data_IF_824433802589
#
_entry.id   IF_824433802589
#
_cell.length_a   1.000
_cell.length_b   1.000
_cell.length_c   1.000
_cell.angle_alpha   90.00
_cell.angle_beta   90.00
_cell.angle_gamma   90.00
#
_symmetry.space_group_name_H-M   'P 1'
#
loop_
_entity.id
_entity.type
_entity.pdbx_description
1 polymer ?
#
# COMPACT_ATOMS: atom_id res chain seq x y z
N UNK A 1 -56.62 12.02 -16.93
CA UNK A 1 -56.04 11.48 -16.24
C UNK A 1 -54.40 10.98 -17.00
N UNK A 2 -53.07 12.26 -16.58
CA UNK A 2 -52.18 11.56 -16.97
C UNK A 2 -51.27 10.23 -16.89
N UNK A 3 -50.85 9.65 -17.80
CA UNK A 3 -50.22 8.78 -17.66
C UNK A 3 -48.31 9.30 -17.46
N UNK A 4 -48.30 9.55 -16.16
CA UNK A 4 -46.84 9.97 -15.56
C UNK A 4 -45.62 9.28 -16.54
N UNK A 5 -45.31 10.20 -16.93
CA UNK A 5 -43.56 9.28 -18.26
C UNK A 5 -42.56 9.84 -16.88
N UNK A 6 -42.59 9.03 -16.30
CA UNK A 6 -40.98 9.04 -15.29
C UNK A 6 -40.72 7.54 -14.69
N UNK A 7 -38.97 7.50 -14.85
CA UNK A 7 -37.98 6.68 -14.43
C UNK A 7 -38.32 5.12 -15.47
N UNK A 8 -37.92 4.96 -16.15
CA UNK A 8 -37.25 3.55 -16.88
C UNK A 8 -35.96 3.70 -17.16
N UNK A 9 -35.11 5.03 -16.76
CA UNK A 9 -33.39 4.82 -17.29
C UNK A 9 -32.98 4.53 -15.85
N UNK A 10 -33.33 4.84 -14.83
CA UNK A 10 -33.00 5.09 -13.78
C UNK A 10 -32.04 3.59 -12.76
N UNK A 11 -33.87 2.75 -12.95
CA UNK A 11 -33.18 1.28 -12.53
C UNK A 11 -32.01 0.35 -14.01
N UNK A 12 -32.06 0.64 -14.54
CA UNK A 12 -30.67 0.49 -15.49
C UNK A 12 -29.17 1.23 -15.11
N UNK A 13 -29.20 1.91 -14.51
CA UNK A 13 -27.58 2.50 -14.17
C UNK A 13 -27.89 2.33 -12.58
N UNK A 14 -28.63 1.68 -11.90
CA UNK A 14 -28.45 0.85 -10.79
C UNK A 14 -27.47 -0.62 -10.95
N UNK A 15 -28.15 -1.52 -12.20
CA UNK A 15 -27.75 -2.74 -13.05
C UNK A 15 -26.51 -2.86 -13.37
N UNK A 16 -26.20 -1.91 -14.19
CA UNK A 16 -25.09 -1.60 -14.92
C UNK A 16 -23.83 -1.20 -14.16
N UNK A 17 -24.18 -0.96 -12.91
CA UNK A 17 -22.79 0.18 -11.76
C UNK A 17 -22.92 -1.20 -11.01
N UNK A 18 -23.79 -2.12 -10.17
CA UNK A 18 -23.77 -3.54 -9.78
C UNK A 18 -23.02 -4.31 -10.37
N UNK A 19 -23.44 -4.89 -11.54
CA UNK A 19 -22.91 -5.45 -12.25
C UNK A 19 -21.16 -5.27 -13.23
N UNK A 20 -20.90 -3.85 -12.65
CA UNK A 20 -19.46 -3.91 -13.12
C UNK A 20 -18.71 -3.59 -11.89
N UNK A 21 -19.00 -3.02 -10.71
CA UNK A 21 -18.80 -3.42 -9.56
C UNK A 21 -18.83 -5.50 -9.00
N UNK A 22 -19.48 -5.96 -9.60
CA UNK A 22 -19.00 -7.24 -8.91
C UNK A 22 -18.39 -8.06 -9.65
N UNK A 23 -18.04 -7.66 -11.19
CA UNK A 23 -17.00 -7.95 -12.45
C UNK A 23 -15.66 -7.38 -11.77
N UNK A 24 -15.52 -5.88 -11.48
CA UNK A 24 -14.59 -5.97 -10.83
C UNK A 24 -13.82 -6.13 -9.64
N UNK A 25 -14.82 -6.75 -8.75
CA UNK A 25 -14.25 -7.13 -7.39
C UNK A 25 -14.27 -8.70 -7.08
N UNK A 26 -14.71 -9.55 -7.78
CA UNK A 26 -14.60 -10.79 -7.97
C UNK A 26 -12.89 -10.76 -8.76
N UNK A 27 -12.65 -10.04 -9.31
CA UNK A 27 -11.43 -10.51 -9.91
C UNK A 27 -9.66 -10.52 -8.62
N UNK A 28 -10.37 -11.24 -7.95
CA UNK A 28 -9.09 -11.88 -6.65
C UNK A 28 -8.52 -13.12 -7.57
N UNK A 29 -7.49 -11.99 -8.69
CA UNK A 29 -6.85 -13.04 -9.75
C UNK A 29 -5.57 -13.15 -8.21
N UNK A 30 -5.64 -14.28 -7.89
CA UNK A 30 -4.93 -14.30 -6.21
C UNK A 30 -3.69 -13.80 -6.72
N UNK A 31 -3.21 -12.91 -6.11
CA UNK A 31 -2.26 -12.61 -6.01
C UNK A 31 -1.39 -13.37 -5.62
N UNK A 32 -0.25 -13.97 -6.46
CA UNK A 32 0.87 -14.69 -5.86
C UNK A 32 1.96 -14.03 -5.05
N UNK A 33 1.72 -14.33 -3.72
CA UNK A 33 3.03 -13.83 -3.00
C UNK A 33 3.78 -14.86 -2.95
N UNK A 34 4.74 -14.68 -3.13
CA UNK A 34 6.34 -15.53 -3.01
C UNK A 34 6.26 -15.63 -1.50
N UNK A 35 6.52 -16.94 -1.06
CA UNK A 35 6.16 -17.62 0.38
C UNK A 35 7.50 -16.81 1.43
N UNK A 36 8.62 -15.92 0.61
CA UNK A 36 9.49 -14.84 0.93
C UNK A 36 8.60 -13.60 1.01
N UNK A 37 8.07 -13.12 0.75
CA UNK A 37 7.24 -11.97 0.46
C UNK A 37 7.36 -11.77 -0.96
N UNK A 38 6.52 -10.22 -1.42
CA UNK A 38 6.57 -9.90 -2.85
C UNK A 38 8.29 -8.86 -2.50
N UNK A 39 8.76 -8.38 -1.51
CA UNK A 39 10.01 -8.00 -1.41
C UNK A 39 11.04 -9.11 -1.46
N UNK A 40 11.94 -9.16 -1.77
CA UNK A 40 12.77 -10.48 -1.53
C UNK A 40 14.01 -10.26 -0.54
N UNK A 41 14.29 -9.19 -0.15
CA UNK A 41 15.78 -8.97 0.11
C UNK A 41 15.59 -7.62 1.11
N UNK A 42 16.67 -7.78 2.37
CA UNK A 42 16.61 -6.08 2.98
C UNK A 42 16.76 -4.87 2.23
N UNK A 43 17.89 -4.98 1.55
CA UNK A 43 18.59 -3.93 0.71
C UNK A 43 17.39 -3.76 -0.61
N UNK A 44 16.53 -4.42 -0.74
CA UNK A 44 15.37 -3.52 -1.34
C UNK A 44 14.04 -3.28 -0.66
N UNK A 45 14.29 -3.30 0.06
CA UNK A 45 12.78 -3.19 1.89
C UNK A 45 13.16 -1.86 1.75
N UNK A 46 15.11 -1.46 1.99
CA UNK A 46 15.33 -0.37 2.69
C UNK A 46 15.22 0.83 1.06
N UNK A 47 15.41 0.05 0.08
CA UNK A 47 15.53 1.21 -1.15
C UNK A 47 13.97 1.69 -1.31
N UNK A 48 13.15 0.72 -1.28
CA UNK A 48 11.72 1.21 -1.18
C UNK A 48 11.18 2.30 -0.03
N UNK A 49 11.87 1.80 0.89
CA UNK A 49 10.97 2.52 1.77
C UNK A 49 12.36 4.08 2.15
N UNK A 50 13.25 4.21 1.59
CA UNK A 50 13.94 5.41 1.29
C UNK A 50 13.29 6.24 0.13
N UNK A 51 12.99 5.95 -1.04
CA UNK A 51 12.21 6.04 -2.15
C UNK A 51 10.71 6.48 -1.88
N UNK A 52 10.28 6.17 -0.86
CA UNK A 52 8.58 6.21 -0.27
C UNK A 52 8.99 7.78 0.72
N UNK A 53 10.06 7.89 1.53
CA UNK A 53 9.94 8.70 2.93
C UNK A 53 10.99 9.80 1.98
N UNK A 54 11.96 9.85 1.03
CA UNK A 54 12.60 11.22 0.73
C UNK A 54 10.97 12.18 -0.16
N UNK A 55 10.25 11.90 -0.57
CA UNK A 55 9.36 13.03 -1.04
C UNK A 55 8.54 13.44 0.50
N UNK A 56 8.46 12.76 1.23
CA UNK A 56 7.81 13.32 2.57
C UNK A 56 8.41 14.35 3.50
N UNK A 57 9.85 13.40 3.96
CA UNK A 57 10.69 13.88 4.94
C UNK A 57 12.06 14.93 3.86
N UNK A 58 11.73 14.92 2.71
CA UNK A 58 12.97 15.28 2.10
C UNK A 58 14.44 14.51 2.23
N UNK A 59 15.27 14.71 1.50
CA UNK A 59 16.66 13.74 1.21
C UNK A 59 17.77 13.98 2.42
N UNK A 60 17.57 15.35 3.06
CA UNK A 60 18.82 15.94 4.34
C UNK A 60 18.30 14.77 5.62
N UNK A 61 16.57 15.03 5.93
CA UNK A 61 16.31 13.94 7.28
C UNK A 61 16.92 12.76 6.75
N UNK A 62 16.53 11.80 5.30
CA UNK A 62 16.58 10.31 5.58
C UNK A 62 18.29 10.38 5.50
N UNK A 63 18.88 11.40 5.23
CA UNK A 63 20.35 10.87 5.44
C UNK A 63 20.90 10.50 6.57
N UNK A 64 20.16 11.63 7.51
CA UNK A 64 20.60 11.85 9.04
C UNK A 64 19.90 10.26 9.94
N UNK A 65 19.16 9.54 9.12
CA UNK A 65 18.72 8.35 9.86
C UNK A 65 19.84 7.27 9.66
N UNK A 66 20.80 7.37 8.50
CA UNK A 66 21.38 6.11 8.23
C UNK A 66 22.19 6.12 9.40
N UNK A 67 23.02 4.52 9.23
CA UNK A 67 22.89 3.39 8.13
C UNK A 67 21.28 3.30 8.96
N UNK A 68 20.30 2.60 7.70
CA UNK A 68 19.45 1.83 7.89
C UNK A 68 19.23 0.55 7.78
N UNK A 69 18.23 0.08 8.73
CA UNK A 69 18.52 -1.63 9.10
C UNK A 69 17.19 -2.06 8.64
N UNK A 70 16.93 -3.26 7.97
CA UNK A 70 15.55 -4.03 7.61
C UNK A 70 15.52 -5.17 8.02
N UNK A 71 13.76 -5.42 8.67
CA UNK A 71 13.57 -7.26 9.36
C UNK A 71 12.87 -7.62 8.93
N UNK A 72 12.72 -8.45 8.59
CA UNK A 72 11.44 -9.42 8.42
C UNK A 72 10.45 -9.90 9.68
N UNK A 73 9.30 -9.56 9.43
CA UNK A 73 8.85 -9.83 10.74
C UNK A 73 7.40 -10.20 10.60
N UNK A 74 7.04 -11.67 10.57
CA UNK A 74 5.39 -12.21 10.00
C UNK A 74 4.95 -11.62 9.12
N UNK A 75 6.62 -11.60 7.95
CA UNK A 75 5.94 -11.83 6.38
C UNK A 75 5.97 -10.04 5.98
N UNK A 76 5.94 -9.21 6.93
CA UNK A 76 6.23 -7.48 6.45
C UNK A 76 7.48 -7.07 6.52
N UNK A 77 8.07 -6.46 5.76
CA UNK A 77 9.15 -5.52 5.99
C UNK A 77 9.35 -4.52 6.60
N UNK A 78 9.70 -4.58 7.78
CA UNK A 78 9.97 -3.02 8.73
C UNK A 78 11.33 -2.37 8.46
N UNK A 79 11.35 -1.47 8.10
CA UNK A 79 12.53 -0.72 7.97
C UNK A 79 12.59 0.41 9.17
N UNK A 80 14.47 0.14 9.78
CA UNK A 80 14.63 1.47 10.58
C UNK A 80 15.44 1.78 10.15
N UNK A 81 15.25 3.49 10.50
CA UNK A 81 16.78 4.41 10.85
C UNK A 81 17.37 4.47 11.95
N UNK A 82 18.48 4.99 11.79
CA UNK A 82 19.53 5.17 13.27
C UNK A 82 19.68 6.25 14.17
N UNK A 83 19.30 5.80 15.49
CA UNK A 83 19.18 7.60 16.72
C UNK A 83 20.59 8.14 16.53
N UNK A 84 20.76 9.24 16.73
CA UNK A 84 22.23 9.97 17.19
C UNK A 84 22.85 9.35 18.50
N UNK A 85 22.37 8.29 19.08
CA UNK A 85 23.18 7.75 20.25
C UNK A 85 23.44 6.12 19.56
N UNK A 86 23.19 5.89 18.20
CA UNK A 86 23.27 4.87 17.88
C UNK A 86 22.32 3.54 17.81
N UNK A 87 21.49 3.66 18.20
CA UNK A 87 19.83 3.23 18.89
C UNK A 87 18.93 2.63 17.65
N UNK A 88 18.40 1.33 17.35
CA UNK A 88 17.69 1.54 16.18
C UNK A 88 16.52 2.14 16.49
N UNK A 89 15.35 3.15 15.81
CA UNK A 89 14.75 3.55 16.38
C UNK A 89 13.50 2.50 15.70
N UNK A 90 13.02 1.78 16.49
CA UNK A 90 11.57 1.29 16.03
C UNK A 90 10.62 2.02 16.49
N UNK A 91 10.03 2.66 15.60
CA UNK A 91 8.47 3.05 16.01
C UNK A 91 7.81 1.96 16.64
N UNK A 92 7.66 1.48 17.81
CA UNK A 92 6.69 1.13 18.53
C UNK A 92 5.75 1.75 19.19
N UNK A 93 4.62 2.09 19.09
CA UNK A 93 3.41 2.31 19.59
C UNK A 93 3.02 1.62 20.62
#
# INVERSE_FOLDING_TARGET
MAKVIANDDSDKMQTWAEEYYHQFKSSTMSKYVPKSGVIPDEKTAISIAVSVWKPIYGDEQIEKQKPCQAFLIDGNWSVLGTLPNGELALCLN
#
